data_IF_683095634715
#
_entry.id   IF_683095634715
#
_cell.length_a   1.000
_cell.length_b   1.000
_cell.length_c   1.000
_cell.angle_alpha   90.00
_cell.angle_beta   90.00
_cell.angle_gamma   90.00
#
_symmetry.space_group_name_H-M   'P 1'
#
loop_
_entity.id
_entity.type
_entity.pdbx_description
1 polymer ?
#
# COMPACT_ATOMS: atom_id res chain seq x y z
N UNK A 1 19.29 6.73 21.56
CA UNK A 1 18.19 6.77 20.40
C UNK A 1 17.66 6.42 19.06
N UNK A 2 18.39 5.65 18.80
CA UNK A 2 17.60 4.77 17.37
C UNK A 2 16.92 4.19 17.36
N UNK A 3 16.52 3.58 18.82
CA UNK A 3 15.60 2.57 18.74
C UNK A 3 13.67 2.87 18.94
N UNK A 4 13.95 3.78 19.49
CA UNK A 4 12.27 4.57 18.99
C UNK A 4 11.88 4.89 17.58
N UNK A 5 12.72 5.56 16.64
CA UNK A 5 12.10 5.97 15.72
C UNK A 5 11.45 4.92 14.89
N UNK A 6 12.53 3.61 14.59
CA UNK A 6 12.20 2.36 14.08
C UNK A 6 10.61 1.94 14.37
N UNK A 7 10.69 1.78 15.49
CA UNK A 7 9.32 1.36 15.98
C UNK A 7 7.71 2.25 16.04
N UNK A 8 8.22 3.84 15.37
CA UNK A 8 7.23 4.54 15.08
C UNK A 8 6.76 4.54 13.82
N UNK A 9 8.18 4.17 12.57
CA UNK A 9 7.88 3.74 11.60
C UNK A 9 7.11 2.19 11.45
N UNK A 10 6.91 1.62 12.21
CA UNK A 10 6.74 0.08 12.25
C UNK A 10 5.11 0.56 12.47
N UNK A 11 4.44 1.47 13.01
CA UNK A 11 3.71 1.44 13.73
C UNK A 11 2.63 2.19 12.23
N UNK A 12 3.41 3.23 11.63
CA UNK A 12 2.99 3.92 10.99
C UNK A 12 2.64 3.12 9.86
N UNK A 13 3.64 2.43 9.20
CA UNK A 13 3.39 0.96 7.83
C UNK A 13 2.23 0.16 8.01
N UNK A 14 2.12 0.07 9.57
CA UNK A 14 0.57 -0.67 9.98
C UNK A 14 -0.32 0.18 10.29
N UNK A 15 -0.26 1.04 10.13
CA UNK A 15 -2.11 2.07 10.01
C UNK A 15 -2.14 2.09 8.66
N UNK A 16 -1.29 2.43 7.51
CA UNK A 16 -1.00 2.61 6.06
C UNK A 16 -2.00 1.31 5.81
N UNK A 17 -1.15 -0.06 5.82
CA UNK A 17 -1.59 -1.01 5.60
C UNK A 17 -2.57 -1.54 5.88
N UNK A 18 -3.23 -1.04 7.31
CA UNK A 18 -4.44 -1.26 7.78
C UNK A 18 -6.08 -0.43 7.59
N UNK A 19 -5.08 1.31 6.70
CA UNK A 19 -6.07 1.38 5.84
C UNK A 19 -5.84 1.55 4.66
N UNK A 20 -5.57 0.88 3.84
CA UNK A 20 -5.19 -0.13 2.77
C UNK A 20 -6.25 -1.01 2.76
N UNK A 21 -6.02 -1.86 3.82
CA UNK A 21 -7.33 -2.83 3.77
C UNK A 21 -8.46 -2.69 4.17
N UNK A 22 -8.64 -1.83 4.81
CA UNK A 22 -9.75 -0.78 5.14
C UNK A 22 -10.75 -0.46 3.73
N UNK A 23 -10.11 -0.24 2.32
CA UNK A 23 -10.61 0.32 1.36
C UNK A 23 -11.71 -0.65 0.32
N UNK A 24 -11.87 -2.26 1.37
CA UNK A 24 -12.92 -3.35 0.78
C UNK A 24 -12.58 -4.10 -0.32
N UNK A 25 -11.09 -3.68 -1.56
CA UNK A 25 -11.16 -3.69 -2.40
C UNK A 25 -9.85 -4.31 -2.99
N UNK A 26 -8.93 -3.75 -1.92
CA UNK A 26 -7.59 -4.06 -1.85
C UNK A 26 -6.79 -5.27 -1.13
N UNK A 27 -6.31 -6.73 -1.71
CA UNK A 27 -6.01 -7.51 -1.09
C UNK A 27 -4.47 -7.60 -0.20
N UNK A 28 -4.55 -7.37 0.63
CA UNK A 28 -2.95 -7.35 1.57
C UNK A 28 -2.28 -8.63 2.17
N UNK A 29 -1.27 -9.33 1.23
CA UNK A 29 -1.10 -10.51 1.69
C UNK A 29 0.52 -10.28 2.69
N UNK A 30 0.74 -10.82 3.87
CA UNK A 30 1.57 -10.04 4.62
C UNK A 30 2.44 -11.33 5.31
N UNK A 31 2.67 -12.86 5.01
CA UNK A 31 3.09 -13.67 4.99
C UNK A 31 2.66 -14.62 4.36
N UNK A 32 3.50 -16.21 4.33
CA UNK A 32 3.50 -17.36 3.27
C UNK A 32 3.23 -16.85 1.95
N UNK A 33 3.64 -17.97 0.99
CA UNK A 33 3.44 -18.23 -0.17
C UNK A 33 2.32 -17.89 -0.86
N UNK A 34 2.14 -17.26 -1.66
CA UNK A 34 0.65 -16.71 -2.08
C UNK A 34 0.12 -17.28 -3.42
N UNK A 35 -1.04 -18.06 -4.03
CA UNK A 35 -1.22 -18.29 -4.87
C UNK A 35 -2.77 -17.84 -5.14
N UNK A 36 -2.69 -17.00 -6.01
CA UNK A 36 -4.12 -16.91 -6.78
C UNK A 36 -5.17 -17.88 -7.74
N UNK A 37 -5.46 -18.65 -7.35
CA UNK A 37 -6.33 -20.04 -7.96
C UNK A 37 -6.55 -19.59 -9.11
N UNK A 38 -6.66 -20.81 -10.49
CA UNK A 38 -7.81 -20.84 -11.11
C UNK A 38 -9.31 -20.04 -11.14
N UNK A 39 -9.56 -19.35 -12.04
CA UNK A 39 -10.64 -18.64 -11.98
C UNK A 39 -10.53 -17.56 -10.69
N UNK A 40 -10.03 -17.46 -9.95
CA UNK A 40 -9.86 -16.62 -8.75
C UNK A 40 -9.72 -14.96 -9.02
N UNK A 41 -10.49 -14.25 -8.41
CA UNK A 41 -10.85 -12.55 -8.55
C UNK A 41 -9.93 -11.75 -7.52
N UNK A 42 -8.94 -10.94 -7.67
CA UNK A 42 -8.85 -10.18 -6.28
C UNK A 42 -9.05 -8.56 -7.42
N UNK A 43 -10.66 -8.07 -6.89
CA UNK A 43 -11.00 -6.43 -7.20
C UNK A 43 -10.50 -5.28 -6.81
N UNK A 44 -9.10 -5.40 -6.92
CA UNK A 44 -8.71 -3.77 -7.17
C UNK A 44 -7.27 -4.23 -6.86
N UNK A 45 -6.24 -2.82 -5.81
CA UNK A 45 -4.57 -3.89 -6.20
C UNK A 45 -4.30 -5.14 -5.14
N UNK A 46 -3.21 -5.60 -5.52
CA UNK A 46 -2.71 -7.20 -4.93
C UNK A 46 -1.19 -6.82 -3.73
N UNK A 47 -1.42 -6.30 -2.69
CA UNK A 47 -0.10 -5.73 -1.76
C UNK A 47 0.32 -7.19 -1.54
N UNK A 48 1.74 -7.63 -2.05
CA UNK A 48 2.49 -8.83 -1.40
C UNK A 48 3.94 -8.53 -0.96
N UNK A 49 3.84 -8.63 0.38
CA UNK A 49 5.03 -7.98 1.28
C UNK A 49 6.45 -8.73 1.32
N UNK A 50 6.04 -10.30 1.43
CA UNK A 50 7.47 -10.40 2.15
C UNK A 50 7.25 -12.39 1.67
N UNK A 51 6.74 -12.82 0.43
CA UNK A 51 6.57 -13.68 -0.38
C UNK A 51 6.36 -14.36 -1.18
N UNK A 52 6.95 -15.43 -2.04
CA UNK A 52 6.44 -15.71 -3.61
C UNK A 52 5.02 -15.24 -3.87
N UNK A 53 5.00 -14.96 -4.86
CA UNK A 53 3.61 -15.37 -5.25
C UNK A 53 3.17 -15.57 -6.85
N UNK A 54 2.48 -16.72 -6.80
CA UNK A 54 1.65 -17.41 -7.88
C UNK A 54 0.35 -17.05 -8.32
N UNK A 55 0.16 -16.40 -9.66
CA UNK A 55 -1.23 -15.95 -9.96
C UNK A 55 -1.41 -16.57 -11.67
N UNK A 56 -2.17 -18.24 -10.85
CA UNK A 56 -2.21 -19.24 -11.60
C UNK A 56 -3.64 -19.28 -13.17
N UNK A 57 -3.22 -19.51 -13.93
CA UNK A 57 -3.94 -19.07 -15.18
C UNK A 57 -5.72 -19.14 -14.59
N UNK A 58 -6.52 -17.97 -15.24
CA UNK A 58 -7.69 -17.75 -15.38
C UNK A 58 -7.63 -17.01 -14.16
N UNK A 59 -6.60 -16.68 -13.16
CA UNK A 59 -6.78 -15.64 -12.23
C UNK A 59 -7.08 -14.23 -13.04
N UNK A 60 -7.65 -13.02 -11.81
CA UNK A 60 -7.15 -11.74 -12.50
C UNK A 60 -7.54 -11.34 -11.40
N UNK A 61 -6.30 -9.95 -11.45
CA UNK A 61 -6.33 -9.10 -10.55
C UNK A 61 -6.85 -7.55 -10.96
N UNK A 62 -7.84 -6.89 -10.98
CA UNK A 62 -8.22 -5.89 -11.49
C UNK A 62 -7.51 -4.64 -11.83
N UNK A 63 -6.92 -4.67 -10.66
CA UNK A 63 -5.84 -3.33 -10.45
C UNK A 63 -4.27 -3.65 -10.15
N UNK A 64 -3.51 -3.07 -9.71
CA UNK A 64 -1.97 -3.50 -9.97
C UNK A 64 -1.12 -4.55 -8.92
N UNK A 65 -0.53 -5.29 -9.25
CA UNK A 65 -0.21 -6.19 -8.31
C UNK A 65 1.32 -5.33 -7.75
N UNK A 66 1.70 -4.83 -6.75
CA UNK A 66 2.31 -4.51 -5.83
C UNK A 66 3.33 -5.55 -4.92
N UNK A 67 4.71 -6.03 -5.30
CA UNK A 67 5.47 -6.96 -4.30
C UNK A 67 6.66 -6.30 -3.96
N UNK A 68 6.80 -6.33 -2.99
CA UNK A 68 7.72 -5.85 -2.39
C UNK A 68 8.95 -6.51 -2.33
N UNK A 69 9.10 -8.13 -2.41
CA UNK A 69 9.92 -8.86 -2.20
C UNK A 69 9.31 -10.36 -2.58
N UNK A 70 10.86 -11.13 -2.68
CA UNK A 70 10.72 -12.21 -3.89
C UNK A 70 10.28 -12.65 -4.93
N UNK A 71 9.69 -13.72 -5.47
CA UNK A 71 9.63 -13.93 -6.88
C UNK A 71 7.71 -14.22 -6.94
N UNK A 72 7.49 -13.40 -8.16
CA UNK A 72 6.15 -13.65 -8.52
C UNK A 72 6.38 -14.05 -10.05
N UNK A 73 5.57 -15.51 -10.11
CA UNK A 73 4.74 -16.00 -11.13
C UNK A 73 3.70 -15.67 -11.90
N UNK A 74 3.51 -14.95 -12.94
CA UNK A 74 2.30 -14.97 -13.75
C UNK A 74 1.75 -15.64 -14.68
N UNK A 75 0.68 -16.17 -14.61
CA UNK A 75 0.10 -16.92 -15.67
C UNK A 75 -1.17 -16.60 -15.60
N UNK A 76 -2.12 -15.70 -15.02
CA UNK A 76 -3.51 -15.01 -15.09
C UNK A 76 -3.34 -13.34 -15.50
N UNK A 77 -4.40 -12.76 -15.54
CA UNK A 77 -4.54 -11.27 -15.98
C UNK A 77 -4.05 -10.26 -15.10
N UNK A 78 -3.35 -9.19 -15.28
CA UNK A 78 -3.20 -7.84 -14.42
C UNK A 78 -3.75 -6.60 -15.68
N UNK A 79 -4.65 -6.10 -15.02
CA UNK A 79 -5.92 -4.90 -15.63
C UNK A 79 -5.21 -4.05 -15.52
N UNK A 80 -3.74 -3.97 -14.86
CA UNK A 80 -3.00 -2.17 -15.21
C UNK A 80 -1.30 -3.28 -15.18
N UNK A 81 -0.65 -2.67 -13.68
CA UNK A 81 0.89 -2.47 -13.95
C UNK A 81 1.48 -3.92 -12.95
N UNK A 82 2.73 -3.78 -13.18
CA UNK A 82 3.19 -4.62 -11.95
C UNK A 82 4.11 -3.88 -11.51
N UNK A 83 4.11 -4.09 -9.75
CA UNK A 83 5.52 -3.23 -9.47
C UNK A 83 6.02 -4.14 -8.57
N UNK A 84 7.42 -3.83 -8.73
CA UNK A 84 7.95 -5.03 -7.93
C UNK A 84 9.31 -4.19 -7.33
N UNK A 85 9.57 -3.95 -6.06
CA UNK A 85 10.78 -3.72 -5.13
C UNK A 85 12.17 -4.52 -5.47
N UNK A 86 11.87 -5.56 -4.81
CA UNK A 86 13.38 -6.78 -4.98
C UNK A 86 12.61 -8.20 -5.24
N UNK A 87 13.08 -8.72 -6.53
CA UNK A 87 13.78 -9.66 -6.13
C UNK A 87 12.91 -10.33 -8.21
N UNK A 88 12.55 -11.61 -8.55
CA UNK A 88 12.29 -11.84 -10.05
C UNK A 88 10.50 -11.91 -10.42
N UNK A 89 10.12 -11.75 -11.39
CA UNK A 89 9.55 -11.84 -12.01
C UNK A 89 9.17 -12.58 -13.51
N UNK A 90 8.66 -13.68 -13.36
CA UNK A 90 8.33 -14.33 -13.92
C UNK A 90 6.96 -14.26 -15.09
N UNK A 91 6.81 -13.98 -16.49
CA UNK A 91 5.52 -13.47 -16.73
C UNK A 91 5.25 -14.79 -17.86
N UNK A 92 4.44 -15.79 -17.60
CA UNK A 92 4.46 -17.01 -18.63
C UNK A 92 3.37 -17.19 -19.45
N UNK A 93 3.70 -18.14 -20.54
CA UNK A 93 2.94 -18.20 -21.62
C UNK A 93 1.26 -17.58 -21.75
N UNK A 94 0.35 -17.25 -21.75
CA UNK A 94 -0.79 -16.96 -21.99
C UNK A 94 -1.19 -15.75 -20.56
N UNK A 95 -0.59 -15.35 -19.91
CA UNK A 95 -0.72 -14.28 -19.33
C UNK A 95 -0.50 -12.86 -20.04
N UNK A 96 -1.24 -12.14 -18.85
CA UNK A 96 -1.73 -10.60 -19.79
C UNK A 96 -1.55 -9.56 -18.76
N UNK A 97 -0.64 -8.73 -18.91
CA UNK A 97 -0.78 -7.25 -18.11
C UNK A 97 -0.67 -6.39 -19.11
N UNK A 98 -1.77 -5.66 -18.46
CA UNK A 98 -2.12 -4.56 -19.59
C UNK A 98 -1.65 -3.10 -19.30
N UNK A 99 -0.43 -2.87 -18.62
CA UNK A 99 0.19 -1.64 -18.02
C UNK A 99 2.08 -2.07 -18.21
N UNK A 100 2.33 -1.02 -17.29
CA UNK A 100 3.78 -1.23 -17.40
C UNK A 100 4.35 -2.17 -16.01
N UNK A 101 5.14 -2.67 -16.57
CA UNK A 101 6.26 -3.47 -15.29
C UNK A 101 7.56 -3.00 -14.68
N UNK A 102 7.24 -2.39 -13.59
CA UNK A 102 8.76 -1.57 -12.72
C UNK A 102 9.34 -2.91 -11.63
N UNK A 103 10.25 -2.73 -12.08
CA UNK A 103 11.37 -3.41 -11.36
C UNK A 103 12.34 -2.89 -10.95
N UNK A 104 12.61 -2.33 -9.44
CA UNK A 104 13.55 -1.89 -8.87
C UNK A 104 14.70 -2.08 -8.77
N UNK A 105 14.95 -3.79 -8.23
CA UNK A 105 15.93 -4.59 -7.79
C UNK A 105 15.67 -6.41 -8.46
N UNK A 106 16.64 -7.14 -9.37
CA UNK A 106 16.03 -8.43 -9.93
C UNK A 106 15.91 -8.84 -11.09
N UNK A 107 15.58 -9.93 -11.46
CA UNK A 107 15.59 -10.11 -13.19
C UNK A 107 13.95 -10.66 -13.13
N UNK A 108 13.80 -9.52 -14.39
CA UNK A 108 12.41 -9.98 -15.44
C UNK A 108 12.62 -11.37 -16.41
N UNK A 109 12.01 -12.06 -16.27
CA UNK A 109 11.94 -12.79 -17.43
C UNK A 109 10.51 -12.93 -18.36
N UNK A 110 10.37 -12.94 -19.32
CA UNK A 110 8.97 -12.80 -20.32
C UNK A 110 9.30 -14.39 -20.88
N UNK A 111 8.40 -15.25 -21.07
CA UNK A 111 8.12 -16.60 -21.61
C UNK A 111 7.06 -16.16 -23.04
N UNK A 112 7.50 -16.87 -23.99
CA UNK A 112 6.69 -16.72 -25.87
C UNK A 112 5.08 -17.06 -25.33
N UNK A 113 4.53 -15.70 -25.75
CA UNK A 113 3.17 -16.14 -25.97
C UNK A 113 2.56 -15.28 -24.52
N UNK A 114 3.17 -14.71 -24.00
CA UNK A 114 2.70 -13.95 -22.99
C UNK A 114 2.29 -11.94 -23.78
N UNK A 115 1.64 -11.67 -22.82
CA UNK A 115 1.25 -9.86 -23.31
C UNK A 115 1.59 -9.01 -22.34
N UNK A 116 2.70 -7.64 -23.01
CA UNK A 116 2.43 -6.74 -21.99
C UNK A 116 2.33 -5.60 -22.85
N UNK A 117 1.02 -5.18 -22.35
CA UNK A 117 0.66 -3.64 -23.43
C UNK A 117 2.03 -2.37 -22.91
N UNK A 118 2.49 -2.64 -21.81
CA UNK A 118 2.98 -1.63 -21.31
C UNK A 118 4.49 -1.37 -21.74
N UNK A 119 5.14 -0.89 -20.99
CA UNK A 119 6.62 -1.06 -20.78
C UNK A 119 7.53 -1.83 -19.67
N UNK A 120 8.45 -2.60 -19.99
CA UNK A 120 8.84 -3.21 -18.46
C UNK A 120 10.21 -2.12 -18.43
N UNK A 121 10.48 -1.47 -17.27
CA UNK A 121 11.62 -0.51 -16.96
C UNK A 121 11.96 -1.33 -15.20
N UNK A 122 13.26 -1.22 -15.69
CA UNK A 122 14.45 -2.27 -14.51
C UNK A 122 15.42 -1.22 -13.66
N UNK A 123 15.48 -1.37 -12.42
CA UNK A 123 16.05 -0.31 -11.84
C UNK A 123 15.41 0.56 -10.95
N UNK A 124 16.08 1.82 -10.22
CA UNK A 124 15.82 2.69 -10.11
C UNK A 124 15.80 4.16 -10.97
N UNK A 125 14.12 3.93 -11.34
CA UNK A 125 13.88 5.40 -12.38
C UNK A 125 13.70 6.47 -11.37
N UNK A 126 13.40 7.51 -12.06
CA UNK A 126 13.06 8.43 -11.81
C UNK A 126 11.17 8.67 -11.43
N UNK A 127 10.59 7.96 -11.73
CA UNK A 127 9.31 7.73 -11.38
C UNK A 127 9.37 7.23 -9.83
N UNK A 128 10.27 6.11 -9.32
CA UNK A 128 10.41 5.35 -8.05
C UNK A 128 11.02 6.07 -7.36
N UNK A 129 11.98 7.12 -7.77
CA UNK A 129 12.66 7.73 -6.79
C UNK A 129 11.62 9.10 -5.99
N UNK A 130 11.08 9.66 -7.22
CA UNK A 130 9.98 10.78 -7.01
C UNK A 130 8.61 9.86 -6.00
N UNK A 131 8.20 9.01 -6.02
CA UNK A 131 7.37 7.92 -5.28
C UNK A 131 8.08 7.42 -3.46
N UNK A 132 9.16 7.31 -3.75
CA UNK A 132 10.22 7.06 -2.80
C UNK A 132 10.65 8.56 -1.69
N UNK A 133 10.98 9.87 -2.63
CA UNK A 133 11.17 10.89 -1.92
C UNK A 133 9.61 11.07 -1.27
N UNK A 134 8.68 11.31 -2.07
CA UNK A 134 6.89 11.49 -1.85
C UNK A 134 6.50 10.64 -0.38
N UNK A 135 6.90 9.41 -0.25
CA UNK A 135 6.51 8.98 1.06
C UNK A 135 7.55 9.09 1.97
N UNK A 136 8.69 9.34 1.90
CA UNK A 136 9.40 9.75 2.82
C UNK A 136 9.17 11.32 3.24
N UNK A 137 8.58 12.34 2.94
CA UNK A 137 8.22 13.52 3.63
C UNK A 137 6.94 13.31 4.07
N UNK A 138 5.86 12.14 3.30
CA UNK A 138 4.74 12.04 3.72
C UNK A 138 4.70 11.28 5.59
N UNK A 139 6.19 10.71 5.05
CA UNK A 139 6.18 10.12 6.72
C UNK A 139 6.65 10.67 7.63
N UNK A 140 7.10 12.13 7.37
CA UNK A 140 7.36 12.70 8.41
C UNK A 140 6.51 14.01 8.57
N UNK A 141 6.25 14.24 7.84
CA UNK A 141 4.86 15.11 7.64
C UNK A 141 3.34 14.94 8.34
N UNK A 142 2.67 13.94 8.42
CA UNK A 142 1.72 13.15 9.08
C UNK A 142 2.22 13.29 10.77
N UNK A 143 2.90 13.09 11.07
CA UNK A 143 2.80 12.46 12.46
C UNK A 143 3.31 14.22 12.67
N UNK A 144 4.16 14.70 12.48
CA UNK A 144 3.76 16.52 12.78
C UNK A 144 2.92 17.06 12.67
N UNK A 145 1.98 17.20 11.63
CA UNK A 145 0.79 17.55 11.40
C UNK A 145 -0.41 16.92 12.94
N UNK A 146 0.18 15.75 12.70
CA UNK A 146 -1.17 15.42 13.71
C UNK A 146 -0.81 15.94 15.14
N UNK A 147 0.36 15.94 15.47
CA UNK A 147 1.13 16.56 17.10
C UNK A 147 0.15 18.13 17.18
N UNK A 148 0.58 18.61 16.22
CA UNK A 148 -0.03 19.58 16.23
C UNK A 148 -1.51 20.15 16.28
N UNK A 149 -1.91 19.30 15.61
CA UNK A 149 -3.55 19.15 15.55
C UNK A 149 -4.28 18.79 16.72
N UNK A 150 -3.09 17.80 17.62
CA UNK A 150 -3.35 17.52 18.97
C UNK A 150 -3.30 18.41 20.16
N UNK A 151 -2.63 19.63 19.92
CA UNK A 151 -1.80 20.45 20.55
C UNK A 151 -2.44 21.90 20.78
N UNK A 152 -3.17 22.03 19.61
CA UNK A 152 -4.39 23.07 19.39
C UNK A 152 -5.65 22.52 19.17
N UNK A 153 -5.77 20.94 19.44
CA UNK A 153 -7.58 20.93 20.01
C UNK A 153 -7.24 21.32 21.53
N UNK A 154 -6.39 20.97 22.08
CA UNK A 154 -6.10 20.70 23.40
C UNK A 154 -6.38 22.20 23.87
N UNK A 155 -5.36 23.22 23.54
CA UNK A 155 -5.34 24.53 23.76
C UNK A 155 -6.91 25.02 23.84
N UNK A 156 -7.63 24.68 22.88
CA UNK A 156 -8.89 25.40 22.44
C UNK A 156 -10.00 24.86 23.41
N UNK A 157 -9.67 23.48 23.88
CA UNK A 157 -10.35 22.81 25.16
C UNK A 157 -10.43 23.46 26.57
N UNK A 158 -8.75 24.12 26.31
CA UNK A 158 -8.18 25.03 27.87
C UNK A 158 -8.82 26.15 27.50
N UNK A 159 -9.04 26.68 26.23
CA UNK A 159 -9.74 28.28 26.25
C UNK A 159 -11.52 28.26 26.73
N UNK A 160 -11.64 26.72 27.01
CA UNK A 160 -13.79 27.11 26.76
C UNK A 160 -13.48 27.47 28.59
N UNK A 161 -14.11 28.89 28.58
CA UNK A 161 -14.35 29.29 30.02
C UNK A 161 -15.46 28.26 30.20
N UNK A 162 -15.75 28.36 31.86
CA UNK A 162 -16.63 27.51 32.39
C UNK A 162 -18.00 28.86 32.55
N UNK A 163 -18.99 28.00 31.56
CA UNK A 163 -20.23 28.68 31.93
C UNK A 163 -20.78 29.19 33.65
N UNK A 164 -20.74 30.92 33.47
CA UNK A 164 -21.64 30.92 34.83
C UNK A 164 -22.39 29.97 35.54
N UNK A 165 -22.22 29.88 36.88
CA UNK A 165 -23.37 29.03 37.67
C UNK A 165 -24.73 29.09 37.11
N UNK A 166 -25.54 28.63 36.79
CA UNK A 166 -27.15 29.06 36.51
C UNK A 166 -27.60 29.14 37.77
N UNK A 167 -28.26 30.83 37.84
CA UNK A 167 -28.63 31.44 39.19
C UNK A 167 -30.18 30.49 39.33
N UNK A 168 -30.33 30.22 40.31
CA UNK A 168 -31.55 29.09 40.97
C UNK A 168 -32.68 29.81 40.28
N UNK A 169 -33.30 28.91 39.78
CA UNK A 169 -34.78 29.87 39.06
C UNK A 169 -35.69 29.65 40.68
N UNK A 170 -36.07 31.15 40.63
CA UNK A 170 -37.04 31.53 42.15
C UNK A 170 -38.17 30.58 41.58
N UNK A 171 -38.73 29.51 42.61
CA UNK A 171 -39.67 29.43 42.93
C UNK A 171 -41.30 30.67 42.93
N UNK A 172 -41.58 31.00 42.56
CA UNK A 172 -42.82 31.84 42.38
C UNK A 172 -43.74 31.11 43.05
N UNK A 173 -44.66 31.48 44.25
CA UNK A 173 -45.48 30.98 45.12
C UNK A 173 -46.35 31.89 45.33
#
# INVERSE_FOLDING_TARGET
MLRSTVRYHFVFLGIILLMIGLSGCSQVVTGGNYTLGSGQRVDGSLFILSSNADLLEGSLVTGSVIQLCCNLTVRGQVNDGIFMLAGNVMVETGAQIDNDITLVTGNFTQLPGSQIVGQVSEGLTGGVLLILALAALLSLAVPIALVFAIVFAAFRLLQRKPGPPGLPQGKTS
#
